data_IF_666383827195
#
_entry.id   IF_666383827195
#
_cell.length_a   1.000
_cell.length_b   1.000
_cell.length_c   1.000
_cell.angle_alpha   90.00
_cell.angle_beta   90.00
_cell.angle_gamma   90.00
#
_symmetry.space_group_name_H-M   'P 1'
#
loop_
_entity.id
_entity.type
_entity.pdbx_description
1 polymer ?
#
# COMPACT_ATOMS: atom_id res chain seq x y z
N UNK A 1 -19.39 -6.50 2.74
CA UNK A 1 -18.00 -7.28 2.76
C UNK A 1 -17.62 -8.77 2.34
N UNK A 2 -17.48 -8.55 0.67
CA UNK A 2 -16.95 -10.22 0.35
C UNK A 2 -16.29 -10.77 1.66
N UNK A 3 -16.51 -11.32 2.01
CA UNK A 3 -15.66 -11.89 3.47
C UNK A 3 -14.98 -13.67 2.28
N UNK A 4 -13.61 -14.00 2.48
CA UNK A 4 -12.80 -15.07 1.72
C UNK A 4 -13.30 -16.23 2.93
N UNK A 5 -13.96 -17.18 1.92
CA UNK A 5 -14.53 -18.53 2.68
C UNK A 5 -13.09 -18.69 3.25
N UNK A 6 -13.59 -19.61 4.93
CA UNK A 6 -12.65 -20.10 5.83
C UNK A 6 -12.39 -21.47 5.16
N UNK A 7 -11.03 -21.92 4.54
CA UNK A 7 -11.09 -23.19 4.21
C UNK A 7 -10.39 -24.06 5.31
N UNK A 8 -10.64 -24.77 6.03
CA UNK A 8 -9.73 -26.10 7.03
C UNK A 8 -9.41 -26.36 6.45
N UNK A 9 -7.83 -25.27 6.18
CA UNK A 9 -6.07 -26.14 5.79
C UNK A 9 -5.66 -25.57 6.86
N UNK A 10 -4.34 -26.28 7.17
CA UNK A 10 -3.62 -26.25 7.81
C UNK A 10 -2.42 -25.38 7.14
N UNK A 11 -1.25 -24.56 8.06
CA UNK A 11 -0.33 -23.73 7.32
C UNK A 11 0.84 -24.24 6.39
N UNK A 12 0.84 -25.48 6.25
CA UNK A 12 1.43 -26.25 5.62
C UNK A 12 0.75 -26.59 4.35
N UNK A 13 0.06 -27.11 4.42
CA UNK A 13 -1.13 -27.39 3.35
C UNK A 13 -1.50 -25.63 2.43
N UNK A 14 -1.74 -24.50 2.77
CA UNK A 14 -1.84 -23.24 2.51
C UNK A 14 -0.23 -23.13 1.59
N UNK A 15 0.86 -23.32 2.61
CA UNK A 15 2.51 -23.32 2.06
C UNK A 15 2.42 -24.27 0.81
N UNK A 16 2.01 -25.65 0.56
CA UNK A 16 1.88 -26.35 -0.64
C UNK A 16 1.10 -25.21 -1.24
N UNK A 17 0.40 -25.10 -1.61
CA UNK A 17 -0.71 -24.65 -2.38
C UNK A 17 0.24 -23.52 -3.12
N UNK A 18 0.60 -21.98 -1.98
CA UNK A 18 1.19 -21.13 -2.65
C UNK A 18 2.70 -21.31 -3.68
N UNK A 19 3.09 -22.32 -3.09
CA UNK A 19 4.47 -22.60 -3.80
C UNK A 19 3.90 -23.51 -5.31
N UNK A 20 3.19 -23.47 -5.34
CA UNK A 20 2.31 -24.78 -6.28
C UNK A 20 2.02 -23.93 -7.30
N UNK A 21 1.32 -22.71 -6.93
CA UNK A 21 0.66 -21.78 -7.45
C UNK A 21 2.08 -20.82 -8.06
N UNK A 22 2.64 -20.33 -7.34
CA UNK A 22 4.20 -19.38 -7.95
C UNK A 22 5.20 -20.42 -8.79
N UNK A 23 5.24 -21.54 -8.62
CA UNK A 23 6.38 -22.44 -9.35
C UNK A 23 5.15 -22.75 -10.79
N UNK A 24 3.82 -22.33 -10.80
CA UNK A 24 3.00 -22.89 -11.98
C UNK A 24 3.00 -21.58 -12.93
N UNK A 25 3.15 -20.18 -11.99
CA UNK A 25 3.22 -18.87 -12.87
C UNK A 25 4.62 -18.54 -13.08
N UNK A 26 5.63 -19.61 -12.87
CA UNK A 26 6.79 -19.36 -13.38
C UNK A 26 7.78 -18.20 -12.57
N UNK A 27 6.95 -18.03 -11.10
CA UNK A 27 7.75 -16.77 -10.23
C UNK A 27 8.44 -17.84 -9.45
N UNK A 28 9.02 -17.07 -8.74
CA UNK A 28 10.13 -17.76 -7.77
C UNK A 28 9.88 -16.53 -6.04
N UNK A 29 9.00 -15.63 -6.72
CA UNK A 29 8.83 -14.64 -5.95
C UNK A 29 7.43 -15.11 -4.94
N UNK A 30 7.73 -15.57 -4.21
CA UNK A 30 7.29 -15.54 -2.76
C UNK A 30 8.70 -14.58 -1.52
N UNK A 31 9.09 -13.84 -1.91
CA UNK A 31 9.76 -13.02 -1.21
C UNK A 31 9.31 -12.84 0.08
N UNK A 32 10.06 -13.74 1.10
CA UNK A 32 9.37 -13.19 2.30
C UNK A 32 8.79 -11.68 2.44
N UNK A 33 7.94 -11.33 3.30
CA UNK A 33 8.19 -9.44 3.36
C UNK A 33 9.72 -9.19 4.08
N UNK A 34 10.36 -9.56 4.47
CA UNK A 34 11.80 -9.31 5.36
C UNK A 34 12.78 -9.76 4.38
N UNK A 35 12.85 -10.62 3.20
CA UNK A 35 13.78 -10.40 2.45
C UNK A 35 14.75 -9.67 2.39
N UNK A 36 16.39 -10.45 2.58
CA UNK A 36 17.64 -9.18 2.59
C UNK A 36 17.26 -8.25 1.66
N UNK A 37 17.08 -8.90 0.23
CA UNK A 37 17.07 -7.97 -0.76
C UNK A 37 16.11 -6.74 -1.22
N UNK A 38 15.05 -6.62 -0.18
CA UNK A 38 14.00 -5.76 -0.21
C UNK A 38 14.37 -5.07 0.99
N UNK A 39 15.36 -5.19 1.81
CA UNK A 39 16.26 -4.33 3.07
C UNK A 39 17.30 -3.63 2.36
N UNK A 40 18.01 -4.29 1.71
CA UNK A 40 19.05 -3.48 0.51
C UNK A 40 18.49 -2.65 -0.31
N UNK A 41 17.56 -2.84 -1.28
CA UNK A 41 16.97 -2.24 -2.03
C UNK A 41 16.15 -0.77 -1.38
N UNK A 42 15.71 -0.82 -0.20
CA UNK A 42 15.79 0.12 0.83
C UNK A 42 17.05 1.20 1.90
N UNK A 43 18.00 0.49 1.40
CA UNK A 43 18.94 0.76 1.90
C UNK A 43 19.92 1.57 1.20
N UNK A 44 19.68 1.54 -0.09
CA UNK A 44 20.51 1.94 -1.60
C UNK A 44 19.76 3.31 -2.05
N UNK A 45 18.33 3.31 -1.66
CA UNK A 45 17.73 5.01 -2.17
C UNK A 45 18.44 5.95 -2.10
N UNK A 46 19.25 6.79 -3.26
CA UNK A 46 19.07 8.18 -3.37
C UNK A 46 18.16 9.09 -2.59
N UNK A 47 18.15 10.83 -2.78
CA UNK A 47 17.70 11.73 -1.88
C UNK A 47 16.74 11.90 -2.72
N UNK A 48 16.17 11.56 -3.77
CA UNK A 48 15.14 11.95 -4.66
C UNK A 48 13.86 10.76 -4.15
N UNK A 49 14.74 9.36 -4.20
CA UNK A 49 13.15 8.65 -3.83
C UNK A 49 13.20 9.04 -2.16
N UNK A 50 13.92 9.33 -1.50
CA UNK A 50 13.39 9.19 -0.04
C UNK A 50 12.55 10.83 0.12
N UNK A 51 12.75 11.82 -0.53
CA UNK A 51 11.54 13.25 -1.03
C UNK A 51 11.00 12.53 -1.23
N UNK A 52 10.68 11.45 -2.33
CA UNK A 52 9.57 11.05 -3.14
C UNK A 52 8.59 10.17 -2.22
N UNK A 53 9.24 9.27 -0.90
CA UNK A 53 8.20 8.38 -0.29
C UNK A 53 7.73 9.35 0.82
N UNK A 54 8.64 10.89 1.60
CA UNK A 54 7.93 11.88 2.59
C UNK A 54 7.01 12.03 1.78
N UNK A 55 6.64 12.64 0.34
CA UNK A 55 5.70 12.92 -0.36
C UNK A 55 4.51 12.50 -0.16
N UNK A 56 4.66 11.19 -0.44
CA UNK A 56 4.12 9.77 -0.88
C UNK A 56 3.12 9.73 0.77
N UNK A 57 3.77 9.62 1.50
CA UNK A 57 3.42 9.86 2.62
C UNK A 57 2.28 10.83 3.66
N UNK A 58 2.60 12.13 3.10
CA UNK A 58 1.64 13.08 3.00
C UNK A 58 0.01 13.21 2.47
N UNK A 59 0.14 11.67 1.35
CA UNK A 59 -1.17 11.70 0.66
C UNK A 59 -1.75 10.55 1.62
N UNK A 60 -0.50 9.43 1.88
CA UNK A 60 -1.00 8.45 2.87
C UNK A 60 -1.80 9.10 4.06
N UNK A 61 -1.51 10.20 4.35
CA UNK A 61 -1.79 11.02 5.85
C UNK A 61 -2.69 11.62 6.10
N UNK A 62 -3.53 12.26 4.50
CA UNK A 62 -4.44 12.94 4.40
C UNK A 62 -5.54 12.21 4.88
N UNK A 63 -6.29 12.68 5.65
CA UNK A 63 -7.42 12.52 6.47
C UNK A 63 -9.07 12.77 5.52
N UNK A 64 -8.90 14.38 4.32
CA UNK A 64 -10.04 14.29 4.07
C UNK A 64 -10.30 13.94 2.59
N UNK A 65 -9.49 13.98 1.67
CA UNK A 65 -9.55 13.22 0.06
C UNK A 65 -9.08 11.75 0.19
N UNK A 66 -7.96 11.50 0.42
CA UNK A 66 -6.92 10.51 0.12
C UNK A 66 -6.90 8.98 1.19
N UNK A 67 -6.08 8.82 1.70
CA UNK A 67 -5.89 6.98 2.37
C UNK A 67 -6.10 7.15 3.96
N UNK A 68 -5.99 8.29 4.76
CA UNK A 68 -6.18 8.27 6.01
C UNK A 68 -7.41 8.76 6.44
N UNK A 69 -8.32 8.93 4.99
CA UNK A 69 -9.79 8.93 5.49
C UNK A 69 -10.93 7.77 5.80
N UNK A 70 -9.88 6.64 5.19
CA UNK A 70 -10.43 5.71 5.49
C UNK A 70 -9.88 4.07 6.00
N UNK A 71 -8.45 4.32 5.95
CA UNK A 71 -7.29 3.73 6.06
C UNK A 71 -7.02 3.53 7.26
N UNK A 72 -6.68 2.69 8.43
CA UNK A 72 -5.72 2.78 9.39
C UNK A 72 -4.22 2.93 8.44
N UNK A 73 -3.09 3.97 9.20
CA UNK A 73 -2.35 4.57 9.13
C UNK A 73 -1.17 4.61 10.35
N UNK A 74 -0.35 3.36 10.79
CA UNK A 74 0.62 3.62 11.31
C UNK A 74 -0.77 3.02 12.87
N UNK A 75 -0.06 4.08 13.74
CA UNK A 75 -0.79 3.93 14.96
C UNK A 75 -2.73 5.05 14.87
N UNK A 76 -2.32 5.90 13.63
CA UNK A 76 -3.72 6.41 13.51
C UNK A 76 -4.83 5.20 13.05
N UNK A 77 -6.16 5.44 13.38
CA UNK A 77 -7.49 4.88 12.51
C UNK A 77 -8.27 6.25 12.61
N UNK A 78 -8.93 6.18 11.60
CA UNK A 78 -10.10 7.08 11.25
C UNK A 78 -11.44 6.80 12.28
N UNK A 79 -12.08 8.04 12.69
CA UNK A 79 -12.76 8.57 13.40
C UNK A 79 -14.43 8.04 13.21
N UNK A 80 -15.13 6.99 13.78
CA UNK A 80 -16.54 6.65 13.05
C UNK A 80 -16.92 5.05 12.71
N UNK A 81 -15.37 3.75 12.70
CA UNK A 81 -14.77 2.95 12.05
C UNK A 81 -15.87 1.64 12.48
N UNK A 82 -17.03 2.14 12.83
CA UNK A 82 -18.02 0.81 12.96
C UNK A 82 -18.66 -0.03 12.13
N UNK A 83 -18.29 0.21 10.51
CA UNK A 83 -18.37 -0.37 9.19
C UNK A 83 -17.64 -0.76 8.04
N UNK A 84 -17.05 0.79 7.56
CA UNK A 84 -16.35 1.06 6.67
C UNK A 84 -15.04 1.73 6.71
N UNK A 85 -14.27 0.52 7.77
CA UNK A 85 -12.89 1.07 7.77
C UNK A 85 -11.67 0.35 6.40
N UNK A 86 -11.47 0.56 5.70
CA UNK A 86 -10.13 0.09 4.74
C UNK A 86 -9.39 -0.77 5.70
N UNK A 87 -8.57 -1.43 5.06
CA UNK A 87 -7.65 -2.42 5.47
C UNK A 87 -6.26 -1.72 5.72
N UNK A 88 -5.56 -2.14 7.35
CA UNK A 88 -4.32 -1.74 7.40
C UNK A 88 -3.45 -1.53 6.56
N UNK A 89 -2.76 -0.17 5.86
CA UNK A 89 -1.85 -0.06 5.06
C UNK A 89 -0.81 -0.40 5.40
N UNK A 90 0.01 -0.86 6.38
CA UNK A 90 1.21 -1.34 7.13
C UNK A 90 1.01 -2.99 6.22
N UNK A 91 -0.09 -3.66 5.96
CA UNK A 91 -0.16 -4.93 5.73
C UNK A 91 -0.38 -4.85 4.26
N UNK A 92 -0.81 -3.79 3.43
CA UNK A 92 0.16 -4.44 1.93
C UNK A 92 0.97 -4.26 1.48
N UNK A 93 2.28 -3.89 1.86
CA UNK A 93 3.38 -4.20 1.23
C UNK A 93 4.09 -5.14 1.56
N UNK A 94 3.33 -5.81 2.91
CA UNK A 94 3.50 -7.19 3.04
C UNK A 94 2.85 -8.22 2.55
N UNK A 95 2.04 -8.23 2.35
CA UNK A 95 1.01 -9.32 1.52
C UNK A 95 0.45 -9.12 -0.25
N UNK A 96 0.95 -7.88 -0.35
CA UNK A 96 0.26 -7.24 -1.80
C UNK A 96 1.77 -7.41 -2.45
N UNK A 97 2.24 -7.84 -4.37
CA UNK A 97 3.04 -7.41 -4.78
C UNK A 97 2.51 -5.95 -5.46
N UNK A 98 3.74 -5.54 -5.40
CA UNK A 98 3.73 -3.65 -5.73
C UNK A 98 3.22 -3.71 -6.86
N UNK A 99 3.09 -4.46 -8.08
CA UNK A 99 2.86 -4.15 -9.31
C UNK A 99 0.57 -4.50 -9.20
N UNK A 100 0.92 -5.52 -8.26
CA UNK A 100 -0.57 -5.64 -7.98
C UNK A 100 -1.27 -4.24 -7.27
N UNK A 101 -0.41 -3.83 -6.57
CA UNK A 101 -1.20 -2.54 -5.50
C UNK A 101 -0.76 -1.13 -7.21
N UNK A 102 -0.02 -0.92 -7.65
CA UNK A 102 -0.68 -0.04 -8.76
C UNK A 102 -1.51 -0.44 -9.64
N UNK A 103 -1.70 -1.48 -10.03
CA UNK A 103 -3.17 -1.96 -10.31
C UNK A 103 -4.08 -1.38 -9.70
N UNK A 104 -4.16 -1.66 -8.60
CA UNK A 104 -5.49 -1.46 -7.65
C UNK A 104 -5.37 0.15 -7.47
N UNK A 105 -4.07 1.05 -7.33
CA UNK A 105 -4.32 2.00 -7.32
C UNK A 105 -5.04 2.97 -8.09
N UNK A 106 -4.50 1.88 -9.70
CA UNK A 106 -5.33 2.95 -10.94
C UNK A 106 -6.74 3.02 -10.95
N UNK A 107 -7.19 1.38 -10.53
CA UNK A 107 -9.16 1.18 -11.11
C UNK A 107 -9.04 0.23 -9.80
N UNK A 108 -9.41 0.69 -8.69
CA UNK A 108 -9.81 -0.14 -7.86
C UNK A 108 -11.17 -1.06 -8.17
N UNK A 109 -12.14 -0.79 -8.47
CA UNK A 109 -13.59 -0.94 -9.36
C UNK A 109 -13.03 -2.26 -10.30
N UNK A 110 -12.06 -2.04 -11.10
CA UNK A 110 -11.04 -3.19 -11.95
C UNK A 110 -10.96 -4.25 -11.58
N UNK A 111 -10.98 -3.86 -9.97
CA UNK A 111 -10.16 -5.09 -9.26
C UNK A 111 -10.93 -5.79 -8.22
N UNK A 112 -12.15 -4.95 -8.14
CA UNK A 112 -13.41 -5.51 -7.22
C UNK A 112 -14.23 -4.35 -6.75
N UNK A 113 -15.18 -4.69 -7.85
CA UNK A 113 -16.39 -3.61 -8.77
C UNK A 113 -17.37 -3.27 -7.84
N UNK A 114 -17.20 -3.55 -6.36
CA UNK A 114 -17.96 -3.52 -5.32
C UNK A 114 -17.13 -2.40 -4.20
N UNK A 115 -15.75 -2.25 -4.42
CA UNK A 115 -14.95 -1.76 -3.72
C UNK A 115 -15.92 -0.07 -3.40
N UNK A 116 -15.63 0.68 -1.61
CA UNK A 116 -15.63 1.62 -1.74
C UNK A 116 -14.60 2.68 -1.73
N UNK A 117 -13.44 2.36 -2.55
CA UNK A 117 -12.64 3.03 -2.77
C UNK A 117 -12.52 3.76 -3.95
N UNK A 118 -12.13 5.04 -3.82
CA UNK A 118 -12.65 5.76 -4.80
C UNK A 118 -11.09 5.52 -5.97
N UNK A 119 -11.48 5.86 -6.92
CA UNK A 119 -10.19 6.50 -7.80
C UNK A 119 -9.42 7.90 -7.29
N UNK A 120 -8.38 7.63 -6.70
CA UNK A 120 -7.92 8.78 -6.33
C UNK A 120 -6.75 9.42 -6.69
N UNK A 121 -6.22 8.15 -8.06
CA UNK A 121 -5.20 9.23 -9.12
C UNK A 121 -5.93 8.90 -10.74
N UNK A 122 -6.89 9.98 -10.59
CA UNK A 122 -7.39 9.90 -12.01
C UNK A 122 -6.41 9.57 -13.13
N UNK A 123 -6.69 8.62 -14.47
CA UNK A 123 -6.05 8.72 -16.03
C UNK A 123 -6.31 9.25 -16.71
N UNK A 124 -6.82 10.29 -16.18
CA UNK A 124 -7.02 11.88 -17.13
C UNK A 124 -7.19 12.54 -16.84
N UNK A 125 -7.28 14.02 -17.19
CA UNK A 125 -7.94 15.25 -16.46
C UNK A 125 -6.49 15.92 -15.45
N UNK A 126 -6.67 17.24 -14.79
CA UNK A 126 -5.92 17.34 -13.55
C UNK A 126 -5.00 16.52 -12.63
N UNK A 127 -3.88 15.83 -12.18
CA UNK A 127 -3.87 15.20 -11.34
C UNK A 127 -4.23 15.52 -10.07
N UNK A 128 -4.49 14.77 -8.56
CA UNK A 128 -4.78 15.34 -7.61
C UNK A 128 -4.09 15.25 -6.73
N UNK A 129 -4.09 16.35 -5.25
CA UNK A 129 -3.23 16.42 -4.46
C UNK A 129 -1.39 16.86 -4.99
N UNK A 130 -1.17 17.82 -5.95
CA UNK A 130 -0.30 18.71 -6.74
C UNK A 130 0.28 19.18 -5.26
N UNK A 131 -0.05 19.78 -4.48
CA UNK A 131 0.20 20.23 -3.34
C UNK A 131 1.17 19.25 -2.18
N UNK A 132 0.87 17.98 -1.90
CA UNK A 132 1.24 17.04 -1.56
C UNK A 132 1.93 16.28 -2.15
N UNK A 133 2.16 15.38 -3.42
CA UNK A 133 2.78 15.02 -4.21
C UNK A 133 2.73 15.12 -5.82
N UNK A 134 3.36 16.45 -5.99
CA UNK A 134 3.46 16.92 -7.71
C UNK A 134 4.14 15.96 -8.64
N UNK A 135 3.34 15.99 -9.67
CA UNK A 135 3.59 15.19 -11.11
C UNK A 135 2.08 14.06 -11.51
N UNK A 136 2.12 13.31 -12.47
CA UNK A 136 1.20 12.88 -13.07
C UNK A 136 0.68 11.60 -12.45
N UNK A 137 -0.23 11.04 -12.65
CA UNK A 137 -1.07 10.06 -11.81
C UNK A 137 -0.27 8.69 -12.02
N UNK A 138 0.84 8.68 -12.79
CA UNK A 138 1.44 7.45 -12.97
C UNK A 138 2.28 7.16 -12.29
N UNK A 139 3.26 8.77 -12.04
CA UNK A 139 4.40 9.32 -10.83
C UNK A 139 4.12 8.97 -9.30
N UNK A 140 2.74 9.59 -9.27
CA UNK A 140 1.88 9.59 -8.09
C UNK A 140 1.66 8.16 -7.01
N UNK A 141 1.27 7.02 -8.32
CA UNK A 141 0.61 5.82 -7.98
C UNK A 141 2.23 4.80 -7.96
N UNK A 142 3.28 5.56 -8.88
CA UNK A 142 4.78 4.63 -8.46
C UNK A 142 4.84 5.10 -7.23
N UNK A 143 5.20 6.49 -6.99
CA UNK A 143 5.57 6.47 -5.43
C UNK A 143 5.00 6.20 -4.36
N UNK A 144 3.16 5.86 -4.22
CA UNK A 144 2.77 5.54 -3.20
C UNK A 144 2.66 4.13 -3.59
N UNK A 145 2.94 3.41 -4.55
CA UNK A 145 3.46 1.98 -4.38
C UNK A 145 4.46 1.79 -4.05
N UNK A 146 5.54 2.09 -4.09
CA UNK A 146 6.75 2.07 -3.50
C UNK A 146 6.78 2.58 -1.83
N UNK A 147 6.77 3.92 -1.86
CA UNK A 147 6.36 3.76 0.00
C UNK A 147 5.62 2.91 0.77
N UNK A 148 5.04 2.07 0.25
CA UNK A 148 3.37 0.78 1.12
C UNK A 148 4.63 -0.15 0.63
N UNK A 149 5.48 -0.78 -0.30
CA UNK A 149 6.19 -1.85 -0.43
C UNK A 149 7.52 -1.96 0.80
N UNK A 150 7.88 -0.99 0.94
CA UNK A 150 9.22 -0.06 2.01
C UNK A 150 8.83 0.30 3.60
N UNK A 151 7.67 0.32 3.45
CA UNK A 151 6.61 1.00 4.79
C UNK A 151 6.71 0.72 6.01
N UNK A 152 7.50 -0.28 6.57
CA UNK A 152 8.42 -0.61 7.50
C UNK A 152 9.37 -0.47 7.86
N UNK A 153 10.08 -0.41 6.99
CA UNK A 153 11.71 0.45 6.76
C UNK A 153 11.43 1.62 6.67
N UNK A 154 10.54 2.81 5.92
CA UNK A 154 10.13 3.62 6.30
C UNK A 154 10.13 4.27 7.69
N UNK A 155 8.76 3.53 8.31
CA UNK A 155 7.98 3.82 9.48
C UNK A 155 9.43 3.77 10.75
N UNK A 156 10.70 2.56 10.56
CA UNK A 156 11.58 2.62 11.33
C UNK A 156 12.45 3.87 11.57
N UNK A 157 12.16 4.96 10.76
CA UNK A 157 13.19 6.00 11.12
C UNK A 157 12.14 7.25 11.52
N UNK A 158 10.95 7.25 12.07
CA UNK A 158 10.43 7.78 12.07
C UNK A 158 9.39 7.64 13.61
N UNK A 159 9.11 8.83 14.35
CA UNK A 159 8.64 8.57 16.10
C UNK A 159 7.40 7.78 15.45
N UNK A 160 6.09 8.77 15.12
CA UNK A 160 4.96 8.47 15.06
C UNK A 160 4.39 8.90 13.99
N UNK A 161 3.54 8.22 13.05
CA UNK A 161 2.60 8.55 12.18
C UNK A 161 1.21 9.73 13.01
N UNK A 162 0.77 8.76 14.17
CA UNK A 162 -0.61 10.66 14.34
C UNK A 162 0.74 11.75 14.83
N UNK A 163 1.73 11.71 15.51
CA UNK A 163 2.39 12.94 15.27
C UNK A 163 2.87 14.18 14.29
N UNK A 164 2.52 13.21 12.57
CA UNK A 164 2.73 13.72 11.46
C UNK A 164 1.25 14.13 11.11
N UNK A 165 0.44 14.11 11.27
CA UNK A 165 -0.78 14.42 11.37
C UNK A 165 -1.70 15.22 11.89
N UNK A 166 -0.74 15.86 13.54
CA UNK A 166 -1.21 17.09 13.86
C UNK A 166 0.08 17.78 14.22
N UNK A 167 0.57 18.72 13.32
CA UNK A 167 1.68 19.08 13.00
C UNK A 167 1.43 20.73 14.40
#
# INVERSE_FOLDING_TARGET
MMKMPKYAMSAAEAKTLADFFAAHAGTTRIDPPDAPTRRLAAATDDEDTANRRDQAMRVLIDRKTFCAKCHVVGDYRPPGATATVGPDLAEAGRRLQAEYIRRWLADPRAKLPYTPMPVNFPPSGEPLGQDLLPGASTEQIDAVTDLLEYYDDYLRSKRSVREMMNP
#
